data_IF_411101808856
#
_entry.id   IF_411101808856
#
_cell.length_a   1.000
_cell.length_b   1.000
_cell.length_c   1.000
_cell.angle_alpha   90.00
_cell.angle_beta   90.00
_cell.angle_gamma   90.00
#
_symmetry.space_group_name_H-M   'P 1'
#
loop_
_entity.id
_entity.type
_entity.pdbx_description
1 polymer ?
#
# COMPACT_ATOMS: atom_id res chain seq x y z
N UNK A 1 -19.34 2.54 1.50
CA UNK A 1 -18.55 2.46 3.07
C UNK A 1 -17.99 3.59 4.06
N UNK A 2 -18.56 4.04 4.88
CA UNK A 2 -17.72 4.98 5.34
C UNK A 2 -16.03 4.24 5.99
N UNK A 3 -15.40 4.85 5.55
CA UNK A 3 -13.85 4.03 5.80
C UNK A 3 -13.52 4.43 6.92
N UNK A 4 -13.77 5.84 7.15
CA UNK A 4 -13.38 6.47 8.68
C UNK A 4 -13.70 5.88 10.27
N UNK A 5 -14.57 5.02 9.65
CA UNK A 5 -15.39 4.22 11.10
C UNK A 5 -14.55 2.70 10.71
N UNK A 6 -13.44 2.70 9.88
CA UNK A 6 -12.90 1.04 10.71
C UNK A 6 -11.90 0.99 10.99
N UNK A 7 -11.94 -0.27 11.91
CA UNK A 7 -11.10 -0.84 12.80
C UNK A 7 -9.39 -0.27 12.60
N UNK A 8 -8.54 0.55 13.75
CA UNK A 8 -7.38 0.46 13.41
C UNK A 8 -6.97 -0.29 14.92
N UNK A 9 -5.50 -1.01 14.13
CA UNK A 9 -4.84 -1.14 15.59
C UNK A 9 -4.88 -1.45 16.62
N UNK A 10 -4.34 -1.22 17.78
CA UNK A 10 -4.04 -0.63 19.42
C UNK A 10 -3.19 0.07 19.39
N UNK A 11 -1.60 -0.35 18.48
CA UNK A 11 -1.08 0.20 18.57
C UNK A 11 -0.97 1.25 17.83
N UNK A 12 -1.23 1.20 16.25
CA UNK A 12 -1.17 2.32 16.08
C UNK A 12 -2.27 3.43 16.25
N UNK A 13 -3.73 3.10 16.78
CA UNK A 13 -4.25 4.08 17.71
C UNK A 13 -3.29 4.98 18.22
N UNK A 14 -2.19 3.92 19.72
CA UNK A 14 -1.43 4.48 20.57
C UNK A 14 -0.42 5.36 20.39
N UNK A 15 -0.17 5.16 18.80
CA UNK A 15 1.08 6.29 18.36
C UNK A 15 0.06 7.74 17.40
N UNK A 16 -1.39 7.71 17.49
CA UNK A 16 -2.09 8.88 16.63
C UNK A 16 -2.20 9.59 18.19
N UNK A 17 -2.77 9.34 18.88
CA UNK A 17 -2.94 10.00 20.26
C UNK A 17 -1.75 10.47 20.90
N UNK A 18 -0.37 10.16 20.76
CA UNK A 18 0.95 10.18 21.64
C UNK A 18 1.11 11.52 20.43
N UNK A 19 1.20 11.21 19.51
CA UNK A 19 1.04 12.55 18.45
C UNK A 19 0.30 13.54 17.96
N UNK A 20 -1.02 13.53 18.39
CA UNK A 20 -1.95 14.42 18.58
C UNK A 20 -1.75 15.56 19.81
N UNK A 21 -1.50 16.74 18.69
CA UNK A 21 -1.14 17.75 19.93
C UNK A 21 0.42 18.49 19.57
N UNK A 22 1.19 17.70 19.07
CA UNK A 22 2.81 18.31 18.78
C UNK A 22 2.42 18.92 17.64
N UNK A 23 2.74 20.30 17.53
CA UNK A 23 3.40 21.22 16.80
C UNK A 23 4.34 20.22 15.70
N UNK A 24 4.20 19.76 14.23
CA UNK A 24 5.26 19.01 13.84
C UNK A 24 5.75 20.49 13.15
N UNK A 25 6.53 21.04 13.66
CA UNK A 25 7.87 22.24 13.53
C UNK A 25 8.57 21.48 12.30
N UNK A 26 8.36 21.24 11.14
CA UNK A 26 8.91 20.98 9.74
C UNK A 26 10.14 21.98 9.87
N UNK A 27 11.11 21.83 11.07
CA UNK A 27 12.31 22.25 10.68
C UNK A 27 13.35 21.38 9.22
N UNK A 28 13.03 22.17 8.09
CA UNK A 28 13.06 21.80 6.98
C UNK A 28 13.68 22.76 6.50
N UNK A 29 14.72 23.63 6.73
CA UNK A 29 15.81 24.07 5.89
C UNK A 29 15.83 23.72 4.52
N UNK A 30 15.50 24.61 3.40
CA UNK A 30 15.58 24.29 1.79
C UNK A 30 17.10 24.56 1.81
N UNK A 31 17.25 23.45 1.43
CA UNK A 31 19.00 23.76 0.77
C UNK A 31 18.73 23.43 -0.89
N UNK A 32 20.01 23.85 -1.77
CA UNK A 32 19.51 24.18 -2.77
C UNK A 32 19.82 22.67 -3.36
N UNK A 33 18.72 22.09 -4.63
CA UNK A 33 18.83 20.98 -4.87
C UNK A 33 19.98 20.48 -5.24
N UNK A 34 20.78 18.98 -5.13
CA UNK A 34 21.72 18.71 -6.00
C UNK A 34 21.54 18.65 -7.15
N UNK A 35 22.66 19.26 -8.16
CA UNK A 35 22.81 19.59 -9.43
C UNK A 35 22.60 18.23 -10.45
N UNK A 36 22.41 17.00 -10.11
CA UNK A 36 22.64 16.03 -10.35
C UNK A 36 21.49 15.21 -11.26
N UNK A 37 21.07 15.79 -12.17
CA UNK A 37 20.08 15.65 -13.20
C UNK A 37 19.89 13.99 -13.26
N UNK A 38 18.94 13.11 -12.68
CA UNK A 38 19.08 11.91 -12.78
C UNK A 38 18.73 11.46 -14.13
N UNK A 39 19.53 11.05 -14.89
CA UNK A 39 19.60 10.02 -16.32
C UNK A 39 18.42 8.67 -16.10
N UNK A 40 17.20 8.94 -16.20
CA UNK A 40 16.50 7.43 -15.80
C UNK A 40 16.14 7.27 -17.05
N UNK A 41 16.40 7.20 -17.93
CA UNK A 41 16.21 6.16 -19.29
C UNK A 41 15.11 4.82 -18.73
N UNK A 42 13.98 5.26 -18.23
CA UNK A 42 13.16 4.22 -17.67
C UNK A 42 12.68 3.43 -19.52
N UNK A 43 12.84 2.03 -19.24
CA UNK A 43 12.51 1.28 -20.60
C UNK A 43 12.19 -0.16 -19.75
N UNK A 44 10.91 -0.64 -20.14
CA UNK A 44 10.07 -1.53 -19.61
C UNK A 44 10.84 -3.09 -20.14
N UNK A 45 11.46 -4.07 -19.58
CA UNK A 45 11.48 -5.10 -19.93
C UNK A 45 11.31 -5.59 -21.44
N UNK A 46 11.76 -5.99 -22.30
CA UNK A 46 11.01 -6.11 -23.76
C UNK A 46 10.18 -7.90 -23.40
N UNK A 47 10.34 -8.46 -22.35
CA UNK A 47 9.75 -9.67 -22.49
C UNK A 47 8.25 -9.02 -21.60
N UNK A 48 8.24 -8.06 -21.08
CA UNK A 48 7.56 -7.44 -20.10
C UNK A 48 5.59 -8.42 -20.49
N UNK A 49 5.50 -8.33 -21.53
CA UNK A 49 4.13 -8.96 -22.20
C UNK A 49 4.18 -10.83 -21.91
N UNK A 50 5.02 -11.08 -21.79
CA UNK A 50 4.95 -12.69 -20.91
C UNK A 50 4.61 -12.61 -19.21
N UNK A 51 3.98 -11.42 -18.89
CA UNK A 51 4.16 -11.20 -17.52
C UNK A 51 3.00 -10.91 -16.88
N UNK A 52 2.10 -10.57 -17.51
CA UNK A 52 0.74 -10.01 -17.91
C UNK A 52 0.40 -10.11 -15.82
N UNK A 53 -0.63 -9.40 -15.36
CA UNK A 53 -0.83 -9.15 -13.55
C UNK A 53 -1.85 -10.18 -13.60
N UNK A 54 -2.79 -10.12 -14.76
CA UNK A 54 -3.58 -11.18 -14.97
C UNK A 54 -3.07 -12.45 -14.38
N UNK A 55 -2.31 -13.32 -15.18
CA UNK A 55 -1.75 -14.51 -14.90
C UNK A 55 -0.96 -14.61 -13.55
N UNK A 56 -0.40 -13.40 -12.90
CA UNK A 56 -0.07 -13.77 -11.57
C UNK A 56 -1.30 -13.98 -10.58
N UNK A 57 -2.43 -12.72 -11.18
CA UNK A 57 -3.84 -12.96 -10.10
C UNK A 57 -4.45 -14.40 -10.00
N UNK A 58 -4.43 -14.97 -11.57
CA UNK A 58 -5.28 -16.00 -11.67
C UNK A 58 -4.26 -17.51 -10.90
N UNK A 59 -3.41 -17.58 -10.94
CA UNK A 59 -1.93 -18.60 -10.37
C UNK A 59 -1.80 -18.13 -9.07
N UNK A 60 -1.54 -17.09 -8.22
CA UNK A 60 -1.28 -16.80 -7.02
C UNK A 60 -2.52 -16.38 -6.22
N UNK A 61 -3.34 -15.27 -6.37
CA UNK A 61 -4.43 -14.76 -5.70
C UNK A 61 -5.60 -15.74 -5.78
N UNK A 62 -5.93 -16.09 -6.84
CA UNK A 62 -6.85 -17.21 -7.12
C UNK A 62 -8.44 -16.24 -6.45
N UNK A 63 -9.08 -17.20 -5.71
CA UNK A 63 -10.42 -16.30 -5.49
C UNK A 63 -10.46 -15.14 -4.71
N UNK A 64 -9.11 -15.63 -4.05
CA UNK A 64 -8.64 -13.97 -3.10
C UNK A 64 -8.70 -12.29 -3.64
N UNK A 65 -8.22 -12.46 -5.50
CA UNK A 65 -8.51 -11.88 -6.24
C UNK A 65 -9.61 -10.95 -6.70
N UNK A 66 -10.81 -12.32 -6.74
CA UNK A 66 -12.06 -11.71 -7.28
C UNK A 66 -13.44 -11.47 -6.12
N UNK A 67 -12.76 -10.99 -5.14
CA UNK A 67 -13.39 -10.31 -3.92
C UNK A 67 -13.57 -8.62 -4.04
N UNK A 68 -15.47 -8.32 -3.50
CA UNK A 68 -15.35 -7.06 -3.64
C UNK A 68 -14.50 -6.44 -3.76
N UNK A 69 -14.05 -4.69 -3.98
CA UNK A 69 -13.54 -4.11 -4.15
C UNK A 69 -14.18 -2.89 -3.42
N UNK A 70 -13.74 -2.23 -2.52
CA UNK A 70 -14.10 -0.88 -1.78
C UNK A 70 -14.91 -1.12 -0.09
N UNK A 71 -14.60 -2.79 -0.01
CA UNK A 71 -15.04 -3.28 1.02
C UNK A 71 -13.84 -3.64 2.24
N UNK A 72 -13.92 -4.28 3.11
CA UNK A 72 -13.40 -4.84 4.10
C UNK A 72 -12.59 -6.01 3.43
N UNK A 73 -12.04 -6.82 2.93
CA UNK A 73 -11.31 -8.21 2.34
C UNK A 73 -11.93 -9.05 3.87
N UNK A 74 -12.37 -10.05 3.39
CA UNK A 74 -12.65 -11.07 4.29
C UNK A 74 -11.74 -12.34 4.18
N UNK A 75 -10.75 -12.12 3.37
CA UNK A 75 -9.67 -13.39 3.23
C UNK A 75 -8.47 -12.45 2.70
N UNK A 76 -6.92 -13.21 2.98
CA UNK A 76 -5.74 -12.38 2.27
C UNK A 76 -6.17 -12.66 0.99
N UNK A 77 -5.20 -11.77 0.27
CA UNK A 77 -5.36 -11.96 -1.73
C UNK A 77 -4.27 -13.37 -2.07
N UNK A 78 -2.71 -13.67 -0.89
CA UNK A 78 -2.47 -14.00 -1.23
C UNK A 78 -2.38 -15.35 0.18
N UNK A 79 -1.43 -16.89 -0.18
CA UNK A 79 -1.33 -17.54 0.81
C UNK A 79 -0.36 -17.42 2.41
N UNK A 80 -0.87 -16.84 3.20
CA UNK A 80 -0.42 -17.02 4.49
C UNK A 80 -0.73 -17.63 5.83
N UNK A 81 0.81 -17.47 7.02
CA UNK A 81 -0.18 -18.20 8.06
C UNK A 81 -1.42 -17.25 8.70
N UNK A 82 -1.82 -17.91 9.83
CA UNK A 82 -2.92 -17.34 10.43
C UNK A 82 -2.38 -16.23 11.09
N UNK A 83 -1.42 -16.05 11.75
CA UNK A 83 -1.69 -14.82 12.12
C UNK A 83 -1.16 -13.59 11.39
N UNK A 84 -0.25 -13.82 10.41
CA UNK A 84 -0.03 -13.12 8.71
C UNK A 84 -1.59 -12.56 8.60
N UNK A 85 -1.92 -13.47 8.10
CA UNK A 85 -3.61 -13.77 7.75
C UNK A 85 -4.72 -12.71 8.63
N UNK A 86 -3.94 -12.54 9.41
CA UNK A 86 -4.99 -11.90 10.51
C UNK A 86 -4.99 -9.97 10.07
N UNK A 87 -3.34 -9.74 10.42
CA UNK A 87 -2.00 -8.60 9.85
C UNK A 87 -2.95 -7.98 8.63
N UNK A 88 -2.82 -9.21 7.67
CA UNK A 88 -3.02 -8.78 6.56
C UNK A 88 -4.66 -7.76 6.11
N UNK A 89 -5.20 -8.12 6.98
CA UNK A 89 -6.72 -7.90 6.88
C UNK A 89 -7.13 -6.70 8.29
N UNK A 90 -6.36 -6.80 8.53
CA UNK A 90 -6.08 -4.99 9.57
C UNK A 90 -5.94 -4.10 8.42
N UNK A 91 -4.44 -4.18 7.74
CA UNK A 91 -3.24 -3.61 7.09
C UNK A 91 -4.00 -3.19 5.84
N UNK A 92 -5.89 -4.27 5.25
CA UNK A 92 -6.54 -3.69 4.01
C UNK A 92 -7.41 -2.92 4.71
N UNK A 93 -7.85 -2.54 6.01
CA UNK A 93 -8.83 -1.41 6.03
C UNK A 93 -7.89 -0.15 6.81
N UNK A 94 -6.80 -0.45 6.70
CA UNK A 94 -5.82 0.61 7.03
C UNK A 94 -5.56 1.36 4.93
N UNK A 95 -5.29 0.59 4.26
CA UNK A 95 -4.95 1.12 2.41
C UNK A 95 -6.76 1.60 2.57
N UNK A 96 -7.71 0.73 2.38
CA UNK A 96 -8.68 1.58 2.70
C UNK A 96 -9.24 2.82 2.81
N UNK A 97 -8.90 2.94 4.48
CA UNK A 97 -8.95 4.64 4.69
C UNK A 97 -7.70 5.49 4.42
N UNK A 98 -6.56 5.22 3.64
CA UNK A 98 -5.51 5.96 3.42
C UNK A 98 -6.24 6.73 2.32
N UNK A 99 -6.90 5.44 1.40
CA UNK A 99 -6.91 5.78 0.16
C UNK A 99 -8.20 6.60 -0.08
N UNK A 100 -9.15 6.37 0.75
CA UNK A 100 -10.69 7.09 0.72
C UNK A 100 -11.15 7.84 2.24
N UNK A 101 -10.68 7.99 3.26
CA UNK A 101 -10.62 9.24 4.18
C UNK A 101 -10.62 10.28 3.85
N UNK A 102 -11.45 10.87 3.43
CA UNK A 102 -11.69 12.12 3.24
C UNK A 102 -10.97 13.67 4.51
N UNK A 103 -11.12 13.05 6.01
CA UNK A 103 -10.66 13.78 7.15
C UNK A 103 -9.59 13.04 7.65
N UNK A 104 -8.96 12.67 6.98
CA UNK A 104 -7.53 11.98 7.28
C UNK A 104 -6.51 13.52 6.76
N UNK A 105 -6.01 14.41 8.32
CA UNK A 105 -5.36 15.33 8.33
C UNK A 105 -3.84 14.57 7.68
N UNK A 106 -2.78 15.49 7.18
CA UNK A 106 -1.64 15.10 6.66
C UNK A 106 -0.48 14.29 7.30
N UNK A 107 -0.95 14.56 8.94
CA UNK A 107 0.43 13.94 9.95
C UNK A 107 -0.49 12.57 9.98
N UNK A 108 -1.66 12.66 10.22
CA UNK A 108 -2.26 11.46 10.58
C UNK A 108 -2.23 10.08 9.39
N UNK A 109 -1.88 10.60 8.19
CA UNK A 109 -1.83 10.58 6.30
C UNK A 109 -0.38 9.69 6.63
N UNK A 110 0.41 10.50 7.39
CA UNK A 110 1.89 9.72 7.38
C UNK A 110 1.53 8.60 8.55
N UNK A 111 1.41 9.15 9.56
CA UNK A 111 1.61 8.25 10.41
C UNK A 111 0.94 6.74 10.22
N UNK A 112 0.09 6.88 9.37
CA UNK A 112 -0.98 5.30 8.57
C UNK A 112 0.12 4.89 7.58
N UNK A 113 0.24 5.65 6.69
CA UNK A 113 1.33 5.28 5.91
C UNK A 113 2.62 4.85 5.99
N UNK A 114 3.17 5.14 7.30
CA UNK A 114 4.81 4.49 7.84
C UNK A 114 4.18 3.24 8.86
N UNK A 115 3.00 3.53 9.11
CA UNK A 115 2.78 2.06 9.86
C UNK A 115 2.45 0.66 8.98
N UNK A 116 1.74 1.17 7.68
CA UNK A 116 1.59 0.06 6.38
C UNK A 116 3.23 -0.36 6.57
N UNK A 117 3.89 0.79 5.57
CA UNK A 117 5.49 0.55 5.13
C UNK A 117 6.13 -0.24 6.01
N UNK A 118 5.88 -0.30 7.34
CA UNK A 118 6.66 -0.93 8.61
C UNK A 118 6.21 -2.18 8.85
N UNK A 119 5.21 -2.36 8.39
CA UNK A 119 4.54 -4.16 8.28
C UNK A 119 5.27 -4.37 7.31
N UNK A 120 5.19 -4.07 6.17
CA UNK A 120 5.90 -4.98 4.57
C UNK A 120 7.55 -4.71 5.51
N UNK A 121 7.70 -3.92 5.98
CA UNK A 121 9.76 -4.27 6.25
C UNK A 121 9.66 -5.49 7.29
N UNK A 122 9.03 -5.23 8.45
CA UNK A 122 9.25 -6.12 9.53
C UNK A 122 8.71 -7.63 9.45
N UNK A 123 7.79 -7.91 8.36
CA UNK A 123 7.22 -8.93 7.90
C UNK A 123 7.49 -9.44 6.72
N UNK A 124 8.30 -10.16 6.21
CA UNK A 124 8.60 -9.92 4.64
C UNK A 124 7.15 -11.24 4.15
N UNK A 125 6.07 -11.85 5.05
CA UNK A 125 5.20 -12.85 3.85
C UNK A 125 4.76 -11.30 3.78
N UNK A 126 4.23 -10.72 4.46
CA UNK A 126 3.16 -9.66 3.93
C UNK A 126 3.34 -8.57 3.27
N UNK A 127 4.60 -8.86 2.21
CA UNK A 127 5.30 -7.37 1.68
C UNK A 127 4.47 -7.68 -0.25
N UNK A 128 3.82 -9.01 -0.55
CA UNK A 128 3.55 -9.63 -1.59
C UNK A 128 1.70 -9.06 -1.91
N UNK A 129 1.32 -9.55 -0.12
CA UNK A 129 -0.07 -9.15 -0.06
C UNK A 129 -0.03 -7.83 0.32
N UNK A 130 0.90 -6.41 0.67
CA UNK A 130 0.27 -5.29 0.94
C UNK A 130 0.43 -4.75 -0.55
N UNK A 131 1.43 -5.08 -1.53
CA UNK A 131 1.55 -4.65 -2.63
C UNK A 131 0.32 -5.07 -3.32
N UNK A 132 -0.20 -7.01 -3.51
CA UNK A 132 -1.44 -7.02 -4.06
C UNK A 132 -2.64 -6.69 -3.73
N UNK A 133 -3.10 -6.01 -2.36
CA UNK A 133 -3.67 -5.04 -1.81
C UNK A 133 -3.97 -4.02 -2.27
N UNK A 134 -2.91 -3.44 -2.82
CA UNK A 134 -2.78 -1.88 -3.16
C UNK A 134 -3.49 -2.20 -5.02
N UNK A 135 -2.65 -3.33 -5.43
CA UNK A 135 -3.23 -3.10 -7.04
C UNK A 135 -4.39 -3.35 -7.25
N UNK A 136 -5.26 -4.15 -6.25
CA UNK A 136 -6.88 -4.62 -5.91
C UNK A 136 -7.27 -3.51 -5.76
N UNK A 137 -6.88 -2.57 -4.69
CA UNK A 137 -7.33 -1.14 -4.57
C UNK A 137 -7.69 -0.44 -5.48
N UNK A 138 -6.74 0.05 -6.47
CA UNK A 138 -6.20 0.81 -7.17
C UNK A 138 -7.06 0.46 -8.79
N UNK A 139 -7.20 -0.79 -8.90
CA UNK A 139 -7.67 -1.93 -10.54
C UNK A 139 -8.88 -1.41 -10.57
N UNK A 140 -9.16 -0.65 -11.82
CA UNK A 140 -10.89 -0.59 -12.65
C UNK A 140 -11.11 0.45 -11.90
N UNK A 141 -11.12 1.48 -10.86
CA UNK A 141 -11.77 2.19 -10.22
C UNK A 141 -12.36 3.63 -10.95
N UNK A 142 -12.96 4.24 -10.65
CA UNK A 142 -13.70 4.87 -11.37
C UNK A 142 -13.14 6.17 -10.75
N UNK A 143 -13.33 6.39 -9.15
CA UNK A 143 -12.75 7.71 -8.48
C UNK A 143 -11.26 7.59 -8.87
N UNK A 144 -10.85 9.17 -8.77
CA UNK A 144 -9.31 9.26 -9.80
C UNK A 144 -8.60 9.16 -8.40
N UNK A 145 -9.03 10.07 -7.24
CA UNK A 145 -8.76 10.73 -5.85
C UNK A 145 -8.61 8.92 -5.75
N UNK A 146 -9.25 8.57 -4.97
CA UNK A 146 -8.34 6.74 -4.29
C UNK A 146 -7.83 6.02 -4.92
N UNK A 147 -7.87 6.01 -6.29
CA UNK A 147 -7.07 6.05 -7.46
C UNK A 147 -5.71 6.54 -7.33
N UNK A 148 -5.27 7.88 -7.27
CA UNK A 148 -4.02 8.29 -6.60
C UNK A 148 -3.93 8.08 -5.59
N UNK A 149 -4.48 8.07 -4.06
CA UNK A 149 -4.07 8.10 -2.97
C UNK A 149 -3.44 6.38 -3.19
N UNK A 150 -4.17 5.26 -3.43
CA UNK A 150 -3.57 4.06 -3.63
C UNK A 150 -2.18 4.09 -4.60
N UNK A 151 -2.06 4.81 -5.73
CA UNK A 151 -0.46 4.77 -6.50
C UNK A 151 0.25 5.57 -5.61
N UNK A 152 0.09 6.36 -4.99
CA UNK A 152 0.96 7.08 -3.85
C UNK A 152 1.47 6.18 -2.70
N UNK A 153 0.65 5.05 -2.24
CA UNK A 153 0.91 4.41 -0.77
C UNK A 153 1.59 3.04 -1.42
N UNK A 154 1.48 2.65 -2.97
CA UNK A 154 2.32 1.71 -3.89
C UNK A 154 3.97 2.28 -4.02
N UNK A 155 3.80 3.53 -4.39
CA UNK A 155 5.56 4.16 -4.37
C UNK A 155 5.97 4.29 -3.27
N UNK A 156 5.05 4.30 -2.12
CA UNK A 156 5.98 4.48 -0.74
C UNK A 156 6.03 3.06 -0.15
N UNK A 157 5.48 1.96 -0.68
CA UNK A 157 5.72 1.07 -0.01
C UNK A 157 6.96 0.25 -1.10
N UNK A 158 6.71 0.39 -2.37
CA UNK A 158 8.08 0.24 -3.52
C UNK A 158 9.49 0.91 -2.98
N UNK A 159 9.51 2.34 -2.68
CA UNK A 159 10.74 2.73 -2.19
C UNK A 159 11.35 2.53 -0.79
N UNK A 160 10.32 1.21 -0.17
CA UNK A 160 11.21 1.04 1.26
C UNK A 160 11.57 -0.43 1.07
N UNK A 161 10.21 -1.86 0.07
CA UNK A 161 10.72 -3.01 -0.04
C UNK A 161 10.53 -3.21 -1.29
N UNK A 162 11.08 -4.38 -1.56
CA UNK A 162 10.98 -4.94 -3.22
C UNK A 162 9.99 -6.13 -3.02
N UNK A 163 9.06 -6.27 -4.04
CA UNK A 163 8.53 -6.98 -4.52
C UNK A 163 9.08 -8.53 -4.33
N UNK A 164 8.28 -10.08 -4.10
CA UNK A 164 9.17 -10.99 -4.54
C UNK A 164 9.21 -11.00 -5.82
N UNK A 165 10.41 -12.02 -6.75
CA UNK A 165 10.62 -12.33 -7.78
C UNK A 165 9.57 -12.58 -8.60
N UNK A 166 8.61 -13.23 -7.93
CA UNK A 166 6.77 -13.67 -8.47
C UNK A 166 6.10 -12.59 -9.17
N UNK A 167 6.45 -11.46 -7.96
CA UNK A 167 5.19 -10.46 -8.33
C UNK A 167 6.21 -9.34 -8.70
N UNK A 168 7.35 -9.59 -8.93
CA UNK A 168 8.21 -7.81 -9.43
C UNK A 168 7.88 -7.66 -10.55
N UNK A 169 7.97 -8.52 -11.91
CA UNK A 169 7.58 -8.43 -13.25
C UNK A 169 6.39 -8.09 -13.40
N UNK A 170 5.09 -8.31 -13.43
CA UNK A 170 3.88 -9.01 -13.02
C UNK A 170 3.53 -7.07 -12.41
N UNK A 171 4.03 -6.49 -11.69
CA UNK A 171 3.53 -5.14 -10.92
C UNK A 171 4.28 -4.28 -11.95
N UNK A 172 5.19 -4.22 -12.70
CA UNK A 172 5.35 -3.61 -14.16
C UNK A 172 4.53 -2.86 -15.26
N UNK A 173 3.34 -3.51 -15.62
CA UNK A 173 2.44 -3.17 -16.69
C UNK A 173 0.76 -3.72 -15.78
#
# INVERSE_FOLDING_TARGET
MDVGMLEIPAELSARLRSAAGRQHVSGVTEVAPPQVKAQNTLILPLDIDSYPFSRYANATLKDGWCQPQGYSLQRPLTSLEPEDARTALEIHKLILRFSGDSDLSGWQEQILGNYIVEQGQTRPPLRDEILAQLAHTTWGRESEEVALRGWLLLAYCLSTFTPSPALDKPLLK
#
